data_IF_622962526631
#
_entry.id   IF_622962526631
#
_cell.length_a   1.000
_cell.length_b   1.000
_cell.length_c   1.000
_cell.angle_alpha   90.00
_cell.angle_beta   90.00
_cell.angle_gamma   90.00
#
_symmetry.space_group_name_H-M   'P 1'
#
loop_
_entity.id
_entity.type
_entity.pdbx_description
1 polymer ?
#
# COMPACT_ATOMS: atom_id res chain seq x y z
N UNK A 1 1.75 19.41 -0.69
CA UNK A 1 2.50 18.12 -0.94
C UNK A 1 2.20 17.80 -2.33
N UNK A 2 3.08 17.81 -3.39
CA UNK A 2 2.83 18.08 -4.46
C UNK A 2 2.84 16.10 -5.22
N UNK A 3 2.02 15.94 -5.60
CA UNK A 3 1.98 14.09 -5.77
C UNK A 3 2.09 14.09 -7.48
N UNK A 4 2.26 12.78 -7.77
CA UNK A 4 1.92 12.39 -9.28
C UNK A 4 0.98 11.29 -9.43
N UNK A 5 -0.27 11.79 -9.95
CA UNK A 5 -1.32 10.64 -10.55
C UNK A 5 -0.98 9.69 -11.23
N UNK A 6 -1.09 8.56 -11.11
CA UNK A 6 -1.35 7.20 -12.47
C UNK A 6 -2.74 6.50 -12.51
N UNK A 7 -2.74 5.72 -13.63
CA UNK A 7 -4.01 5.51 -14.07
C UNK A 7 -3.55 4.17 -14.55
N UNK A 8 -4.64 3.03 -14.92
CA UNK A 8 -4.08 1.56 -15.35
C UNK A 8 -3.42 1.41 -16.58
N UNK A 9 -4.10 2.79 -17.73
CA UNK A 9 -4.00 2.61 -19.02
C UNK A 9 -2.70 3.15 -19.20
N UNK A 10 -2.01 3.57 -18.51
CA UNK A 10 -0.69 4.46 -18.70
C UNK A 10 0.74 4.13 -18.14
N UNK A 11 0.37 3.39 -16.59
CA UNK A 11 1.35 2.80 -15.83
C UNK A 11 1.32 1.75 -15.45
N UNK A 12 -0.11 0.70 -15.63
CA UNK A 12 -0.27 -0.27 -15.20
C UNK A 12 -1.14 -0.83 -14.08
N UNK A 13 -1.18 0.82 -13.33
CA UNK A 13 -1.70 0.83 -11.53
C UNK A 13 -2.27 2.38 -11.28
N UNK A 14 -3.24 2.25 -10.51
CA UNK A 14 -4.10 3.16 -10.02
C UNK A 14 -3.63 3.71 -8.76
N UNK A 15 -3.51 4.74 -9.09
CA UNK A 15 -2.43 5.25 -7.59
C UNK A 15 -1.78 6.52 -7.53
N UNK A 16 -1.24 7.56 -6.70
CA UNK A 16 -0.43 8.67 -6.04
C UNK A 16 0.61 8.57 -6.03
N UNK A 17 1.91 9.27 -6.41
CA UNK A 17 2.96 8.97 -5.72
C UNK A 17 3.69 10.36 -5.31
N UNK A 18 3.56 10.11 -3.73
CA UNK A 18 4.19 11.09 -3.02
C UNK A 18 5.34 11.45 -2.63
N UNK A 19 6.59 12.29 -3.17
CA UNK A 19 7.98 12.60 -2.83
C UNK A 19 7.42 13.26 -1.40
N UNK A 20 8.51 12.37 -0.20
CA UNK A 20 9.05 13.22 0.61
C UNK A 20 10.03 14.54 0.43
N UNK A 21 9.67 15.56 1.25
CA UNK A 21 10.99 16.89 1.01
C UNK A 21 12.28 16.03 1.59
N UNK A 22 12.96 16.34 0.48
CA UNK A 22 14.81 15.91 1.22
C UNK A 22 15.22 14.76 -0.03
N UNK A 23 14.14 13.78 -0.42
CA UNK A 23 14.76 12.98 -1.34
C UNK A 23 14.52 11.40 -0.30
N UNK A 24 14.04 10.24 -0.88
CA UNK A 24 14.28 9.55 -0.41
C UNK A 24 14.37 8.21 -1.35
N UNK A 25 15.10 6.93 -0.71
CA UNK A 25 15.76 5.55 -1.01
C UNK A 25 14.13 4.96 -0.81
N UNK A 26 13.17 5.09 0.12
CA UNK A 26 12.37 4.18 0.75
C UNK A 26 10.92 4.66 0.32
N UNK A 27 10.24 3.67 0.20
CA UNK A 27 8.74 4.17 -0.20
C UNK A 27 8.06 2.93 0.44
N UNK A 28 6.94 3.46 0.60
CA UNK A 28 6.08 2.76 1.03
C UNK A 28 4.87 2.71 -0.05
N UNK A 29 4.01 1.09 -0.09
CA UNK A 29 2.71 1.46 -1.10
C UNK A 29 1.67 1.57 0.33
N UNK A 30 0.64 2.69 0.08
CA UNK A 30 0.00 2.28 1.17
C UNK A 30 -1.81 2.02 0.43
N UNK A 31 -1.91 1.23 0.90
CA UNK A 31 -3.31 0.93 0.35
C UNK A 31 -4.61 1.49 1.30
N UNK A 32 -4.45 2.51 1.64
CA UNK A 32 -5.41 3.00 2.93
C UNK A 32 -6.69 3.89 2.36
N UNK A 33 -7.62 3.57 2.70
CA UNK A 33 -9.08 4.78 1.68
C UNK A 33 -9.72 4.19 0.61
N UNK A 34 -10.68 4.52 0.06
CA UNK A 34 -11.31 4.30 -1.54
C UNK A 34 -10.56 5.14 -2.18
N UNK A 35 -10.21 5.62 -2.36
CA UNK A 35 -9.14 6.75 -3.83
C UNK A 35 -8.23 7.25 -3.38
N UNK A 36 -6.95 7.16 -3.78
CA UNK A 36 -5.38 7.51 -4.23
C UNK A 36 -5.35 8.84 -3.35
N UNK A 37 -5.92 9.56 -3.61
CA UNK A 37 -6.45 10.94 -3.06
C UNK A 37 -7.17 11.65 -2.39
N UNK A 38 -7.96 10.59 -1.53
CA UNK A 38 -8.56 10.97 -1.01
C UNK A 38 -8.38 11.24 0.43
N UNK A 39 -8.85 11.87 1.79
CA UNK A 39 -8.43 12.42 3.07
C UNK A 39 -7.37 11.67 3.49
N UNK A 40 -7.83 10.10 3.82
CA UNK A 40 -7.55 9.10 4.50
C UNK A 40 -5.62 9.09 3.33
N UNK A 41 -5.92 8.85 2.61
CA UNK A 41 -4.61 8.14 1.57
C UNK A 41 -3.70 9.35 1.89
N UNK A 42 -4.17 10.72 1.33
CA UNK A 42 -3.32 12.21 1.99
C UNK A 42 -2.74 12.18 3.36
N UNK A 43 -3.52 12.15 4.38
CA UNK A 43 -2.87 11.50 5.62
C UNK A 43 -1.57 10.83 5.83
N UNK A 44 -1.99 9.62 5.49
CA UNK A 44 -0.84 8.37 5.57
C UNK A 44 0.49 9.08 4.37
N UNK A 45 0.26 9.78 3.47
CA UNK A 45 1.01 10.15 2.60
C UNK A 45 2.02 11.58 3.15
N UNK A 46 1.25 12.52 4.27
CA UNK A 46 1.66 13.64 5.27
C UNK A 46 2.37 12.68 6.22
N UNK A 47 1.94 11.87 6.83
CA UNK A 47 2.21 11.36 8.11
C UNK A 47 4.07 10.39 7.82
N UNK A 48 3.98 9.79 6.44
CA UNK A 48 4.54 8.69 6.57
C UNK A 48 5.72 10.12 5.89
N UNK A 49 5.74 10.54 4.78
CA UNK A 49 6.35 11.70 4.54
C UNK A 49 7.62 12.64 5.26
N UNK A 50 6.84 13.23 6.51
CA UNK A 50 7.61 14.05 7.29
C UNK A 50 8.28 12.96 8.66
N UNK A 51 8.28 11.48 7.77
CA UNK A 51 9.55 10.42 8.45
C UNK A 51 10.66 10.72 7.18
N UNK A 52 10.30 11.17 5.80
CA UNK A 52 11.08 10.69 5.18
C UNK A 52 11.71 9.66 4.20
N UNK A 53 9.67 9.35 4.04
CA UNK A 53 9.64 8.33 3.49
C UNK A 53 8.73 8.33 2.58
N UNK A 54 9.03 8.23 0.85
CA UNK A 54 7.83 8.26 0.01
C UNK A 54 6.91 7.07 0.50
N UNK A 55 5.82 7.91 -0.86
CA UNK A 55 4.61 6.62 -0.44
C UNK A 55 3.93 6.83 -1.99
N UNK A 56 3.61 5.56 -2.40
CA UNK A 56 2.53 5.07 -3.11
C UNK A 56 1.03 4.93 -2.57
N UNK A 57 0.15 5.65 -2.70
CA UNK A 57 -1.33 5.70 -2.45
C UNK A 57 -1.48 4.54 -3.77
N UNK A 58 -2.31 3.66 -3.26
CA UNK A 58 -3.27 2.64 -3.79
C UNK A 58 -4.76 2.55 -3.70
N UNK A 59 -5.36 2.27 -4.44
CA UNK A 59 -6.72 1.66 -3.69
C UNK A 59 -6.89 0.90 -5.12
N UNK A 60 -7.82 -0.11 -4.91
CA UNK A 60 -8.28 -1.69 -5.17
C UNK A 60 -9.44 -1.32 -6.35
N UNK A 61 -9.94 -0.21 -5.95
CA UNK A 61 -11.35 0.72 -6.96
C UNK A 61 -10.77 1.81 -7.59
N UNK A 62 -10.49 1.23 -9.00
CA UNK A 62 -11.48 2.06 -9.99
C UNK A 62 -12.92 1.52 -9.64
N UNK A 63 -13.58 1.78 -10.22
CA UNK A 63 -15.15 1.66 -9.84
C UNK A 63 -15.38 0.17 -10.35
N UNK A 64 -14.74 -0.72 -10.97
CA UNK A 64 -15.40 -2.35 -11.34
C UNK A 64 -14.60 -2.91 -10.31
N UNK A 65 -13.41 -2.98 -9.85
CA UNK A 65 -12.72 -4.03 -8.71
C UNK A 65 -13.01 -3.45 -7.45
N UNK A 66 -14.10 -4.29 -6.64
CA UNK A 66 -13.78 -4.37 -5.28
C UNK A 66 -13.02 -5.03 -4.93
N UNK A 67 -12.24 -4.92 -3.30
CA UNK A 67 -11.54 -5.36 -2.47
C UNK A 67 -11.46 -7.16 -3.09
N UNK A 68 -12.22 -7.64 -3.88
CA UNK A 68 -11.43 -8.91 -4.10
C UNK A 68 -11.71 -8.78 -5.81
N UNK A 69 -10.85 -10.09 -5.97
CA UNK A 69 -10.06 -10.38 -7.52
C UNK A 69 -8.96 -9.39 -7.64
N UNK A 70 -8.20 -8.31 -6.71
CA UNK A 70 -7.56 -7.40 -6.78
C UNK A 70 -6.24 -7.63 -8.17
N UNK A 71 -6.15 -7.35 -9.52
CA UNK A 71 -5.61 -8.07 -10.34
C UNK A 71 -3.97 -7.55 -9.88
N UNK A 72 -3.00 -8.91 -9.05
CA UNK A 72 -1.36 -8.39 -8.68
C UNK A 72 -0.40 -7.72 -9.72
N UNK A 73 -0.87 -8.18 -10.63
CA UNK A 73 -0.35 -7.50 -11.57
C UNK A 73 0.15 -6.05 -11.66
N UNK A 74 -1.03 -5.32 -10.89
CA UNK A 74 -1.03 -3.72 -10.69
C UNK A 74 -0.06 -3.39 -9.53
N UNK A 75 -0.22 -4.43 -8.71
CA UNK A 75 1.27 -4.33 -7.63
C UNK A 75 2.55 -4.35 -7.90
N UNK A 76 2.41 -5.68 -9.08
CA UNK A 76 3.91 -5.29 -9.56
C UNK A 76 4.65 -4.62 -10.35
N UNK A 77 3.47 -3.95 -11.56
CA UNK A 77 3.80 -2.65 -12.18
C UNK A 77 4.23 -1.44 -11.05
N UNK A 78 3.76 -1.28 -10.12
CA UNK A 78 4.01 -0.13 -9.25
C UNK A 78 5.08 -0.58 -8.47
N UNK A 79 5.67 -1.96 -7.80
CA UNK A 79 6.78 -2.06 -7.41
C UNK A 79 7.57 -1.79 -8.54
N UNK A 80 7.74 -2.25 -9.81
CA UNK A 80 8.65 -2.07 -10.70
C UNK A 80 8.78 -0.20 -10.82
N UNK A 81 7.80 0.27 -11.27
CA UNK A 81 8.06 1.30 -11.03
C UNK A 81 8.60 2.22 -9.83
N UNK A 82 8.50 1.95 -8.78
CA UNK A 82 9.47 2.46 -7.60
C UNK A 82 10.42 2.37 -7.80
N UNK A 83 10.98 1.31 -8.14
CA UNK A 83 12.24 0.82 -8.30
C UNK A 83 13.10 1.61 -9.27
N UNK A 84 12.69 1.46 -10.12
CA UNK A 84 12.64 1.98 -11.35
C UNK A 84 13.13 4.07 -11.11
N UNK A 85 12.53 4.87 -10.39
CA UNK A 85 12.56 5.48 -9.74
C UNK A 85 13.16 6.03 -8.09
N UNK A 86 14.39 5.04 -8.59
CA UNK A 86 15.20 5.77 -7.12
C UNK A 86 14.90 4.83 -5.62
N UNK A 87 13.66 3.86 -5.82
CA UNK A 87 12.97 3.55 -4.63
C UNK A 87 13.61 1.88 -4.30
N UNK A 88 14.59 1.76 -3.18
CA UNK A 88 15.03 0.44 -3.30
C UNK A 88 14.24 -0.48 -1.88
N UNK A 89 14.04 0.25 -1.13
CA UNK A 89 13.10 -0.15 0.18
C UNK A 89 11.89 0.39 -0.25
N UNK A 90 11.31 -1.12 -0.50
CA UNK A 90 9.71 -1.15 -0.68
C UNK A 90 9.06 -1.55 0.57
N UNK A 91 7.71 -1.00 1.46
CA UNK A 91 7.21 -1.44 2.44
C UNK A 91 5.56 -1.58 1.54
N UNK A 92 5.16 -2.42 2.22
CA UNK A 92 3.28 -2.26 1.77
C UNK A 92 2.63 -1.94 3.27
N UNK A 93 1.63 -1.30 2.89
CA UNK A 93 0.81 -1.01 3.74
C UNK A 93 -0.40 -1.01 3.90
N UNK A 94 -1.43 -2.01 4.29
CA UNK A 94 -3.11 -1.87 4.05
C UNK A 94 -3.96 -2.02 5.23
N UNK A 95 -5.02 -1.69 5.20
CA UNK A 95 -5.62 -1.55 6.41
C UNK A 95 -7.47 -2.24 6.07
N UNK A 96 -7.45 -3.29 7.01
CA UNK A 96 -8.97 -4.18 7.42
C UNK A 96 -8.97 -5.06 5.66
N UNK A 97 -9.38 -4.73 5.11
CA UNK A 97 -9.84 -5.75 3.51
C UNK A 97 -8.34 -5.70 2.74
N UNK A 98 -7.16 -4.38 2.27
CA UNK A 98 -6.20 -3.85 1.68
C UNK A 98 -5.19 -4.92 2.93
N UNK A 99 -5.47 -5.24 3.89
CA UNK A 99 -4.30 -5.88 4.46
C UNK A 99 -4.20 -7.27 4.29
N UNK A 100 -5.14 -8.10 3.61
CA UNK A 100 -4.76 -8.89 3.25
C UNK A 100 -4.24 -9.28 1.47
N UNK A 101 -4.36 -8.11 0.98
CA UNK A 101 -3.95 -7.86 -0.18
C UNK A 101 -2.72 -7.84 -0.14
N UNK A 102 -2.32 -6.88 1.45
CA UNK A 102 -0.95 -6.02 1.39
C UNK A 102 0.15 -7.39 1.95
N UNK A 103 -0.43 -8.39 2.34
CA UNK A 103 -0.09 -9.73 2.74
C UNK A 103 0.26 -10.49 1.89
N UNK A 104 -0.30 -10.86 0.60
CA UNK A 104 -0.69 -11.94 -0.30
C UNK A 104 1.17 -10.97 -1.10
N UNK A 105 0.47 -9.92 -1.34
CA UNK A 105 1.10 -8.97 -2.26
C UNK A 105 3.24 -9.28 -1.71
N UNK A 106 2.95 -9.00 -0.17
CA UNK A 106 4.25 -9.34 0.07
C UNK A 106 4.97 -10.77 0.05
N UNK A 107 4.16 -11.61 0.04
CA UNK A 107 4.27 -13.43 0.02
C UNK A 107 4.90 -14.19 -1.38
N UNK A 108 4.09 -12.84 -2.68
CA UNK A 108 4.39 -12.91 -4.09
C UNK A 108 5.61 -12.58 -4.59
N UNK A 109 6.21 -11.42 -3.92
CA UNK A 109 7.00 -10.81 -4.22
C UNK A 109 8.32 -10.58 -3.27
N UNK A 110 8.84 -11.49 -3.08
CA UNK A 110 9.95 -11.60 -1.66
C UNK A 110 11.14 -11.09 -1.91
N UNK A 111 11.45 -11.14 -3.06
CA UNK A 111 12.72 -11.46 -3.74
C UNK A 111 13.48 -10.07 -3.40
N UNK A 112 13.05 -8.57 -3.61
CA UNK A 112 13.70 -7.80 -3.84
C UNK A 112 13.08 -6.20 -2.80
N UNK A 113 12.25 -6.73 -2.06
CA UNK A 113 12.20 -5.85 -0.80
C UNK A 113 12.34 -6.50 0.23
N UNK A 114 12.97 -5.37 1.25
CA UNK A 114 12.72 -5.96 2.83
C UNK A 114 11.16 -5.14 3.04
N UNK A 115 10.07 -5.92 2.59
CA UNK A 115 8.72 -5.86 3.41
C UNK A 115 8.75 -5.53 4.32
N UNK A 116 8.46 -4.88 5.11
CA UNK A 116 7.80 -4.66 6.45
C UNK A 116 6.47 -4.61 6.41
N UNK A 117 5.45 -5.69 7.05
CA UNK A 117 4.27 -5.52 6.89
C UNK A 117 3.66 -4.63 8.38
N UNK A 118 2.80 -3.52 8.36
CA UNK A 118 2.71 -2.30 9.46
C UNK A 118 1.08 -3.18 9.74
N UNK A 119 0.75 -4.27 9.52
CA UNK A 119 -0.58 -4.17 10.20
C UNK A 119 -0.42 -4.97 11.73
N UNK A 120 0.65 -5.38 12.08
CA UNK A 120 0.59 -5.85 13.36
C UNK A 120 0.20 -4.51 14.51
N UNK A 121 -0.03 -3.79 14.25
CA UNK A 121 -0.41 -2.66 15.11
C UNK A 121 -1.85 -2.49 15.05
N UNK A 122 -2.81 -2.91 14.27
CA UNK A 122 -4.40 -2.67 13.92
C UNK A 122 -4.66 -4.10 15.34
N UNK A 123 -3.97 -5.03 14.33
CA UNK A 123 -5.14 -6.25 15.53
C UNK A 123 -4.33 -6.03 17.12
N UNK A 124 -3.39 -5.71 17.71
CA UNK A 124 -2.81 -5.32 18.89
C UNK A 124 -4.01 -4.52 19.81
N UNK A 125 -4.27 -3.69 18.97
CA UNK A 125 -5.43 -2.70 19.60
C UNK A 125 -6.73 -3.17 19.55
N UNK A 126 -7.09 -4.16 19.13
CA UNK A 126 -8.57 -5.00 18.92
C UNK A 126 -8.68 -5.62 20.19
N UNK A 127 -9.91 -5.52 20.98
CA UNK A 127 -10.40 -6.48 21.88
C UNK A 127 -9.92 -8.18 21.41
N UNK A 128 -9.91 -8.96 22.68
CA UNK A 128 -8.99 -10.10 22.51
C UNK A 128 -10.16 -11.51 21.53
N UNK A 129 -11.25 -10.47 21.58
CA UNK A 129 -12.84 -11.22 21.48
C UNK A 129 -12.40 -10.88 19.32
N UNK A 130 -12.45 -9.93 19.25
CA UNK A 130 -12.03 -9.39 17.82
C UNK A 130 -11.38 -9.97 16.75
N UNK A 131 -9.97 -9.73 17.20
CA UNK A 131 -8.61 -10.73 17.54
C UNK A 131 -8.69 -12.02 16.68
N UNK A 132 -9.54 -12.79 17.92
CA UNK A 132 -9.64 -14.27 17.11
C UNK A 132 -10.49 -14.34 16.35
N UNK A 133 -11.58 -13.41 15.97
CA UNK A 133 -11.94 -14.05 15.11
C UNK A 133 -11.62 -13.52 13.65
N UNK A 134 -10.83 -12.23 13.53
CA UNK A 134 -10.25 -12.29 12.29
C UNK A 134 -9.22 -13.00 12.05
N UNK A 135 -8.40 -13.66 13.07
CA UNK A 135 -7.84 -14.57 12.55
C UNK A 135 -8.25 -16.15 12.53
N UNK A 136 -9.18 -16.33 12.91
CA UNK A 136 -10.06 -17.55 12.06
C UNK A 136 -10.56 -17.29 10.43
N UNK A 137 -10.91 -15.97 10.21
CA UNK A 137 -11.06 -14.97 8.90
C UNK A 137 -9.86 -15.38 7.85
N UNK A 138 -8.88 -14.70 8.40
CA UNK A 138 -7.55 -15.09 7.86
C UNK A 138 -7.24 -16.58 7.14
N UNK A 139 -7.65 -17.66 8.08
CA UNK A 139 -7.10 -18.91 7.84
C UNK A 139 -8.17 -19.77 7.36
N UNK A 140 -9.31 -19.24 6.39
CA UNK A 140 -10.20 -19.62 5.69
C UNK A 140 -9.94 -19.36 4.29
#
# INVERSE_FOLDING_TARGET
MKHQHFDVETAGFYGAYWACAGGSDCAVIAMIGDDPEDRLARSAAKWLGARGINVLTMSPGEKDYGHHNYPLERMEAAISWLKANGNHKIGIAGASTTGTLALTAAAMFPANSKCRIAQAEYLSRLPEEERENKARDIRR
#
